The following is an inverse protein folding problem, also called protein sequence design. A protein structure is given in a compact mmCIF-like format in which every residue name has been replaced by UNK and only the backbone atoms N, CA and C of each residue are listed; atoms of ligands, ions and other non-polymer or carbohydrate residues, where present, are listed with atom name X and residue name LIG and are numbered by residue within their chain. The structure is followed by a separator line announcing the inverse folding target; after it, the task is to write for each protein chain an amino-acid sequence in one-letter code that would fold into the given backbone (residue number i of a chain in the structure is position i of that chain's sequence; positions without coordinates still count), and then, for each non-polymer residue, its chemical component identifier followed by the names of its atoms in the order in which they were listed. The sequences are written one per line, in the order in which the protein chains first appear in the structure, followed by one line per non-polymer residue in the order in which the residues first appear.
data_IF_476975409501
#
_entry.id   IF_476975409501
#
_cell.length_a   1.000
_cell.length_b   1.000
_cell.length_c   1.000
_cell.angle_alpha   90.00
_cell.angle_beta   90.00
_cell.angle_gamma   90.00
#
_symmetry.space_group_name_H-M   'P 1'
#
loop_
_entity.id
_entity.type
_entity.pdbx_description
1 polymer ?
#
# COMPACT_ATOMS: atom_id res chain seq x y z
N UNK A 1 -27.21 -12.25 -49.58
CA UNK A 1 -26.50 -12.85 -48.47
C UNK A 1 -25.63 -11.91 -48.01
N UNK A 2 -25.86 -11.55 -47.17
CA UNK A 2 -25.52 -10.25 -46.96
C UNK A 2 -23.88 -10.69 -45.74
N UNK A 3 -23.06 -9.53 -46.54
CA UNK A 3 -21.82 -10.08 -45.81
C UNK A 3 -21.91 -9.30 -44.24
N UNK A 4 -21.27 -9.95 -43.16
CA UNK A 4 -20.99 -9.50 -41.80
C UNK A 4 -19.82 -8.87 -41.93
N UNK A 5 -20.26 -7.99 -41.52
CA UNK A 5 -18.75 -6.71 -41.33
C UNK A 5 -18.17 -7.33 -39.96
N UNK A 6 -16.93 -8.21 -39.48
CA UNK A 6 -16.52 -8.58 -38.85
C UNK A 6 -15.96 -7.15 -38.07
N UNK A 7 -16.10 -6.69 -36.77
CA UNK A 7 -15.89 -5.12 -36.57
C UNK A 7 -14.58 -5.80 -35.48
N UNK A 8 -13.67 -5.38 -36.10
CA UNK A 8 -12.56 -5.95 -35.02
C UNK A 8 -12.22 -5.44 -33.99
N UNK A 9 -12.80 -6.33 -32.56
CA UNK A 9 -12.91 -5.84 -31.63
C UNK A 9 -11.83 -4.86 -30.87
N UNK A 10 -12.24 -3.46 -30.90
CA UNK A 10 -11.94 -2.39 -30.29
C UNK A 10 -10.69 -2.92 -29.10
N UNK A 11 -9.65 -3.34 -29.30
CA UNK A 11 -8.09 -3.46 -28.30
C UNK A 11 -8.48 -1.81 -27.39
N UNK A 12 -8.77 -2.40 -26.37
CA UNK A 12 -9.48 -1.37 -25.69
C UNK A 12 -7.57 -1.37 -24.67
N UNK A 13 -6.47 -0.33 -25.48
CA UNK A 13 -5.76 0.23 -24.61
C UNK A 13 -5.54 0.70 -23.48
N UNK A 14 -5.45 -0.13 -22.15
CA UNK A 14 -5.33 -0.01 -21.02
C UNK A 14 -4.05 0.43 -20.44
N UNK A 15 -4.70 1.60 -20.01
CA UNK A 15 -3.25 2.69 -19.82
C UNK A 15 -2.58 1.74 -18.36
N UNK A 16 -1.49 1.93 -18.63
CA UNK A 16 -0.92 1.04 -16.94
C UNK A 16 -0.85 2.19 -16.20
N UNK A 17 -1.39 1.33 -14.94
CA UNK A 17 -1.64 1.75 -14.02
C UNK A 17 -0.90 2.84 -13.29
N UNK A 18 -1.10 4.70 -12.76
CA UNK A 18 0.18 5.35 -12.27
C UNK A 18 0.20 5.37 -10.90
N UNK A 19 1.08 5.94 -10.02
CA UNK A 19 1.41 6.49 -8.75
C UNK A 19 0.25 7.08 -8.01
N UNK A 20 -0.69 8.08 -9.04
CA UNK A 20 -1.93 8.97 -8.70
C UNK A 20 -2.97 8.00 -8.01
N UNK A 21 -3.08 7.13 -9.28
CA UNK A 21 -4.78 5.97 -9.20
C UNK A 21 -4.14 4.95 -7.66
N UNK A 22 -2.76 4.78 -7.70
CA UNK A 22 -2.31 3.77 -6.60
C UNK A 22 -2.78 4.98 -5.01
N UNK A 23 -2.24 6.02 -5.06
CA UNK A 23 -2.57 7.11 -3.57
C UNK A 23 -3.78 7.45 -3.89
N UNK A 24 -4.73 7.46 -4.73
CA UNK A 24 -6.37 7.56 -4.46
C UNK A 24 -6.46 6.61 -3.89
N UNK A 25 -6.63 5.33 -4.84
CA UNK A 25 -7.16 4.12 -4.30
C UNK A 25 -6.39 3.68 -2.54
N UNK A 26 -5.67 4.01 -2.40
CA UNK A 26 -4.84 3.79 -0.82
C UNK A 26 -5.73 5.07 -0.02
N UNK A 27 -5.91 5.98 -0.20
CA UNK A 27 -6.82 7.01 0.42
C UNK A 27 -7.95 6.63 1.00
N UNK A 28 -8.74 6.20 -0.38
CA UNK A 28 -10.21 5.63 -0.19
C UNK A 28 -10.07 4.77 0.59
N UNK A 29 -8.83 3.57 0.52
CA UNK A 29 -9.43 2.18 1.27
C UNK A 29 -9.18 2.76 2.81
N UNK A 30 -8.21 3.46 3.30
CA UNK A 30 -8.17 4.16 4.37
C UNK A 30 -9.11 4.62 5.40
N UNK A 31 -10.16 5.93 4.68
CA UNK A 31 -11.26 6.37 4.64
C UNK A 31 -11.85 5.59 4.62
N UNK A 32 -12.56 4.48 4.07
CA UNK A 32 -13.63 3.49 4.05
C UNK A 32 -13.15 2.58 4.96
N UNK A 33 -12.31 2.03 5.40
CA UNK A 33 -12.12 1.44 6.52
C UNK A 33 -12.43 1.87 7.86
N UNK A 34 -11.53 3.14 8.74
CA UNK A 34 -12.46 4.10 9.83
C UNK A 34 -14.06 4.30 9.72
N UNK A 35 -14.76 4.36 8.18
CA UNK A 35 -15.93 4.98 8.45
C UNK A 35 -16.87 3.72 8.44
N UNK A 36 -16.36 2.68 8.17
CA UNK A 36 -17.29 1.42 7.94
C UNK A 36 -17.91 1.15 9.69
N UNK A 37 -19.10 0.91 9.59
CA UNK A 37 -19.65 1.36 11.06
C UNK A 37 -20.61 0.24 10.75
N UNK A 38 -21.14 -0.93 11.96
CA UNK A 38 -20.21 -0.66 13.38
C UNK A 38 -18.68 -1.15 13.64
N UNK A 39 -17.87 -1.12 13.87
CA UNK A 39 -16.93 -1.80 14.16
C UNK A 39 -16.42 -2.56 15.43
N UNK A 40 -17.16 -3.27 16.35
CA UNK A 40 -17.04 -3.71 17.58
C UNK A 40 -15.37 -3.78 18.07
N UNK A 41 -14.92 -2.84 19.00
CA UNK A 41 -13.24 -2.59 19.56
C UNK A 41 -12.94 -1.97 19.20
N UNK A 42 -13.17 -1.97 17.58
CA UNK A 42 -12.27 -0.57 17.13
C UNK A 42 -12.96 0.52 16.84
N UNK A 43 -12.53 2.17 16.80
CA UNK A 43 -12.53 3.33 16.16
C UNK A 43 -13.61 3.26 14.81
N UNK A 44 -14.76 3.99 14.99
CA UNK A 44 -15.64 4.08 13.25
C UNK A 44 -16.20 5.38 13.77
N UNK A 45 -17.33 6.01 12.74
CA UNK A 45 -17.85 6.62 12.70
C UNK A 45 -18.23 7.40 14.43
N UNK A 46 -18.96 6.23 14.73
CA UNK A 46 -20.04 6.30 15.89
C UNK A 46 -18.76 6.36 17.61
N UNK A 47 -17.77 6.04 17.36
CA UNK A 47 -17.30 5.75 18.68
C UNK A 47 -15.88 5.85 18.73
N UNK A 48 -14.30 5.77 19.51
CA UNK A 48 -13.39 5.19 19.93
C UNK A 48 -13.45 3.35 20.09
N UNK A 49 -14.23 3.01 20.42
CA UNK A 49 -14.34 1.17 20.08
C UNK A 49 -13.90 1.46 21.91
N UNK A 50 -12.79 0.92 21.83
CA UNK A 50 -12.08 0.03 23.02
C UNK A 50 -10.77 0.97 23.32
N UNK A 51 -10.45 1.77 22.43
CA UNK A 51 -9.52 3.17 22.14
C UNK A 51 -9.84 4.44 23.59
N UNK A 52 -8.66 4.64 24.17
CA UNK A 52 -8.91 5.93 24.90
C UNK A 52 -7.35 7.47 24.38
N UNK A 53 -7.12 6.33 23.21
CA UNK A 53 -5.59 7.17 22.43
C UNK A 53 -6.14 7.62 21.33
N UNK A 54 -6.87 6.87 20.94
CA UNK A 54 -7.43 7.15 18.99
C UNK A 54 -8.78 7.43 18.86
N UNK A 55 -9.17 8.63 17.90
CA UNK A 55 -10.49 8.51 17.20
C UNK A 55 -10.54 8.86 16.03
N UNK A 56 -11.90 8.84 15.40
CA UNK A 56 -11.82 8.66 13.86
C UNK A 56 -10.94 10.27 13.16
N UNK A 57 -10.62 11.05 13.81
CA UNK A 57 -10.25 12.58 13.69
C UNK A 57 -8.25 12.15 13.43
N UNK A 58 -8.02 11.44 14.64
CA UNK A 58 -6.74 10.73 14.50
C UNK A 58 -6.77 9.64 13.47
N UNK A 59 -7.36 9.24 12.57
CA UNK A 59 -7.14 8.05 11.97
C UNK A 59 -7.02 8.92 10.62
N UNK A 60 -8.06 10.36 10.22
CA UNK A 60 -8.28 11.24 9.13
C UNK A 60 -7.35 12.00 9.09
N UNK A 61 -6.07 12.10 9.89
CA UNK A 61 -4.97 13.01 10.01
C UNK A 61 -3.87 11.90 9.76
N UNK A 62 -3.66 10.58 10.17
CA UNK A 62 -3.03 9.85 9.75
C UNK A 62 -3.26 9.43 8.08
N UNK A 63 -4.41 9.24 7.47
CA UNK A 63 -4.70 8.86 5.81
C UNK A 63 -3.69 9.88 5.43
N UNK A 64 -4.20 11.90 5.19
CA UNK A 64 -3.64 12.45 5.05
C UNK A 64 -2.50 12.50 4.96
N UNK A 65 -1.19 11.73 5.34
CA UNK A 65 -0.38 11.94 5.45
C UNK A 65 -0.13 10.59 4.83
N UNK A 66 -0.81 9.54 5.45
CA UNK A 66 0.15 8.12 4.52
C UNK A 66 0.07 7.74 3.29
N UNK A 67 -1.09 8.64 2.87
CA UNK A 67 -1.86 8.13 1.36
C UNK A 67 -0.46 8.27 0.59
N UNK A 68 0.12 9.73 0.25
CA UNK A 68 1.06 10.50 -0.61
C UNK A 68 2.55 9.75 -0.53
N UNK A 69 2.51 9.04 1.11
CA UNK A 69 3.95 8.33 0.96
C UNK A 69 3.77 6.83 -0.27
N UNK A 70 2.42 6.48 -0.86
CA UNK A 70 2.36 5.25 -1.57
C UNK A 70 2.95 5.76 -2.90
N UNK A 71 3.08 6.85 -3.64
CA UNK A 71 3.58 6.98 -4.57
C UNK A 71 5.18 6.78 -4.30
N UNK A 72 6.08 7.34 -3.58
CA UNK A 72 7.50 6.93 -3.00
C UNK A 72 7.61 5.07 -3.10
N UNK A 73 6.19 4.65 -2.61
CA UNK A 73 6.88 3.34 -2.58
C UNK A 73 6.79 2.50 -4.12
N UNK A 74 5.99 3.19 -4.56
CA UNK A 74 5.29 2.59 -6.40
C UNK A 74 6.71 3.21 -6.73
N UNK A 75 7.91 4.17 -6.88
CA UNK A 75 8.29 4.78 -7.61
C UNK A 75 9.63 3.90 -7.40
N UNK A 76 9.79 3.61 -6.10
CA UNK A 76 11.06 2.96 -6.01
C UNK A 76 10.80 1.39 -6.41
N UNK A 77 9.93 0.80 -6.17
CA UNK A 77 9.05 -0.77 -6.91
C UNK A 77 9.21 -0.42 -8.18
N UNK A 78 9.16 0.76 -9.06
CA UNK A 78 8.80 0.12 -10.68
C UNK A 78 10.95 0.89 -11.11
N UNK A 79 11.24 1.02 -9.75
CA UNK A 79 13.20 1.43 -10.53
C UNK A 79 13.27 0.71 -10.10
N UNK A 80 13.40 -0.48 -9.05
CA UNK A 80 14.28 -1.57 -8.21
C UNK A 80 13.82 -2.80 -9.35
N UNK A 81 12.96 -2.70 -10.59
CA UNK A 81 12.15 -4.12 -11.32
C UNK A 81 13.26 -4.64 -11.75
N UNK A 82 14.53 -4.12 -12.06
CA UNK A 82 16.27 -5.09 -12.31
C UNK A 82 16.33 -5.61 -11.07
N UNK A 83 16.61 -5.75 -9.80
CA UNK A 83 16.93 -5.76 -8.62
C UNK A 83 16.33 -7.25 -8.43
N UNK A 84 17.11 -8.08 -7.70
CA UNK A 84 16.45 -9.32 -7.00
C UNK A 84 15.24 -9.13 -6.17
N UNK A 85 14.02 -9.27 -6.37
CA UNK A 85 12.92 -9.51 -5.48
C UNK A 85 13.23 -9.40 -4.08
N UNK A 86 13.48 -10.15 -3.43
CA UNK A 86 14.23 -10.18 -2.23
C UNK A 86 15.14 -9.45 -1.66
N UNK A 87 15.92 -8.18 -2.28
CA UNK A 87 16.23 -7.37 -1.68
C UNK A 87 16.02 -5.75 -1.20
N UNK A 88 14.38 -6.21 -2.07
CA UNK A 88 13.40 -5.03 -2.51
C UNK A 88 13.27 -4.11 -1.21
N UNK A 89 12.82 -5.50 -0.60
CA UNK A 89 12.22 -4.81 1.11
C UNK A 89 13.16 -4.23 2.14
N UNK A 90 14.32 -4.30 2.14
CA UNK A 90 15.76 -4.05 2.22
C UNK A 90 15.55 -2.49 2.17
N UNK A 91 15.31 -2.31 0.87
CA UNK A 91 15.31 -1.02 0.48
C UNK A 91 13.99 -0.49 0.47
N UNK A 92 12.99 -0.88 0.46
CA UNK A 92 12.20 -0.40 1.01
C UNK A 92 11.58 0.33 2.65
N UNK A 93 12.42 -0.22 3.37
CA UNK A 93 12.85 -0.16 5.04
C UNK A 93 12.70 1.59 5.36
N UNK A 94 13.85 2.06 4.94
CA UNK A 94 13.97 3.40 4.71
C UNK A 94 12.52 4.38 4.92
N UNK A 95 11.79 3.93 3.30
CA UNK A 95 10.70 4.84 3.11
C UNK A 95 9.38 4.54 3.92
N UNK A 96 9.78 3.57 4.75
CA UNK A 96 8.52 3.00 5.06
C UNK A 96 8.40 3.76 7.16
N UNK A 97 9.89 3.63 7.53
CA UNK A 97 10.03 3.63 8.70
C UNK A 97 9.93 5.93 8.63
N UNK A 98 10.57 6.15 7.76
CA UNK A 98 10.14 7.87 7.28
C UNK A 98 8.56 8.21 6.79
N UNK A 99 7.61 7.39 6.43
CA UNK A 99 6.13 7.03 6.37
C UNK A 99 5.61 6.85 8.14
N UNK A 100 6.12 6.26 9.25
CA UNK A 100 5.43 5.64 10.10
C UNK A 100 6.01 7.52 11.12
N UNK A 101 6.93 7.48 11.01
CA UNK A 101 7.12 8.75 11.34
C UNK A 101 6.15 10.20 11.50
N UNK A 102 6.21 10.40 10.00
CA UNK A 102 5.28 11.23 9.83
C UNK A 102 3.60 11.26 10.35
N UNK A 103 3.17 9.81 10.12
CA UNK A 103 2.26 9.22 10.43
C UNK A 103 2.10 9.69 12.53
N UNK A 104 3.43 9.22 12.67
CA UNK A 104 3.08 9.86 14.42
C UNK A 104 3.30 11.18 15.29
N UNK A 105 3.90 11.70 14.01
CA UNK A 105 3.97 13.22 13.97
C UNK A 105 2.59 14.03 13.59
N UNK A 106 1.67 13.56 12.81
CA UNK A 106 0.35 13.84 12.83
C UNK A 106 -0.53 13.15 13.67
N UNK A 107 -0.22 11.93 14.31
CA UNK A 107 -1.64 11.83 15.25
C UNK A 107 -1.01 11.78 17.20
N UNK A 108 0.17 12.70 17.35
CA UNK A 108 0.59 13.10 18.58
C UNK A 108 1.45 11.62 19.08
N UNK A 109 1.90 10.83 18.15
CA UNK A 109 2.81 9.38 18.47
C UNK A 109 1.73 7.88 18.56
N UNK A 110 0.68 8.01 17.96
CA UNK A 110 -0.06 7.27 17.97
C UNK A 110 -0.16 5.90 17.31
N UNK A 111 -0.41 5.03 17.00
CA UNK A 111 -0.33 3.78 16.78
C UNK A 111 -1.36 3.59 15.73
N UNK A 112 -1.80 4.39 14.75
CA UNK A 112 -3.17 3.89 13.75
C UNK A 112 -2.57 3.19 12.41
N UNK A 113 -2.31 3.63 11.84
CA UNK A 113 -1.83 2.79 10.39
C UNK A 113 -0.43 1.97 9.89
N UNK A 114 0.22 2.09 11.10
CA UNK A 114 1.40 1.16 10.99
C UNK A 114 1.46 0.01 10.55
N UNK A 115 0.44 -0.85 10.68
CA UNK A 115 -0.01 -2.04 9.86
C UNK A 115 -0.57 -1.72 8.31
N UNK A 116 -0.92 -0.88 7.95
CA UNK A 116 -1.51 -0.28 7.02
C UNK A 116 -0.14 0.25 5.72
N UNK A 117 0.48 1.06 6.16
CA UNK A 117 1.44 1.58 5.92
C UNK A 117 2.62 0.40 5.31
N UNK A 118 2.54 -0.51 6.42
CA UNK A 118 3.50 -1.75 5.56
C UNK A 118 2.31 -2.49 4.21
N UNK A 119 1.49 -2.84 4.64
CA UNK A 119 0.75 -3.57 4.00
C UNK A 119 0.63 -2.97 2.23
N UNK A 120 0.29 -1.68 2.48
CA UNK A 120 -0.10 -0.67 0.92
C UNK A 120 1.12 -0.48 0.58
N UNK A 121 2.49 -0.23 1.42
CA UNK A 121 3.47 0.18 0.94
C UNK A 121 3.88 -0.91 -0.24
N UNK A 122 4.21 -2.13 0.48
CA UNK A 122 4.31 -3.60 -0.42
C UNK A 122 3.54 -3.51 -1.90
N UNK A 123 1.96 -3.23 -1.42
CA UNK A 123 1.78 -3.20 -2.83
C UNK A 123 1.45 -2.51 -3.77
N UNK A 124 2.15 -0.97 -3.29
CA UNK A 124 2.31 -0.15 -4.02
C UNK A 124 3.61 -0.85 -4.95
N UNK A 125 4.86 -0.57 -4.24
CA UNK A 125 6.16 -1.00 -5.09
C UNK A 125 5.81 -2.57 -5.87
N UNK A 126 4.86 -3.40 -5.66
CA UNK A 126 4.66 -4.76 -6.39
C UNK A 126 3.80 -3.74 -7.70
N UNK A 127 2.99 -3.36 -7.36
CA UNK A 127 2.37 -2.50 -8.45
C UNK A 127 3.30 -2.18 -9.50
N UNK A 128 4.52 -0.82 -8.81
CA UNK A 128 5.50 -0.41 -9.50
C UNK A 128 6.38 -1.16 -10.40
N UNK A 129 6.63 -2.05 -9.65
CA UNK A 129 7.20 -3.14 -10.31
C UNK A 129 6.79 -4.12 -11.69
N UNK A 130 5.25 -4.32 -11.25
CA UNK A 130 5.31 -4.95 -12.44
C UNK A 130 4.74 -3.94 -13.81
N UNK A 131 3.96 -2.53 -13.76
CA UNK A 131 4.27 -1.57 -14.51
C UNK A 131 5.43 -1.33 -15.01
N UNK A 132 6.45 -1.25 -14.43
CA UNK A 132 7.87 -0.96 -14.98
C UNK A 132 7.94 -2.35 -15.74
N UNK A 133 7.96 -3.79 -15.46
CA UNK A 133 8.08 -4.57 -16.37
C UNK A 133 7.06 -5.12 -17.56
N UNK A 134 6.38 -4.10 -17.87
CA UNK A 134 5.03 -4.32 -18.84
C UNK A 134 4.18 -5.60 -18.22
N UNK A 135 3.98 -5.86 -16.91
CA UNK A 135 2.62 -7.33 -16.39
C UNK A 135 1.59 -6.39 -16.05
N UNK A 136 0.83 -7.19 -16.65
CA UNK A 136 -0.81 -6.58 -16.17
C UNK A 136 -0.92 -6.70 -14.56
N UNK A 137 -2.03 -6.01 -13.72
CA UNK A 137 -2.13 -5.89 -12.60
C UNK A 137 -3.38 -6.37 -12.39
N UNK A 138 -2.79 -7.73 -11.65
CA UNK A 138 -3.53 -8.52 -11.09
C UNK A 138 -3.53 -8.72 -9.77
N UNK A 139 -4.34 -9.14 -9.06
CA UNK A 139 -4.56 -9.71 -7.64
C UNK A 139 -3.71 -10.84 -7.33
N UNK A 140 -3.16 -11.35 -7.86
CA UNK A 140 -2.11 -12.75 -7.78
C UNK A 140 -1.27 -12.72 -8.14
N UNK A 141 -0.70 -11.55 -9.07
CA UNK A 141 0.86 -11.55 -9.37
C UNK A 141 0.89 -10.05 -8.31
N UNK A 142 0.12 -9.50 -8.12
CA UNK A 142 0.29 -8.28 -6.69
C UNK A 142 0.55 -9.38 -5.42
N UNK A 143 0.02 -10.06 -5.27
CA UNK A 143 0.52 -11.18 -3.88
C UNK A 143 2.06 -12.03 -4.50
N UNK A 144 1.59 -12.36 -5.47
CA UNK A 144 3.01 -12.94 -5.72
C UNK A 144 4.27 -12.13 -5.67
N UNK A 145 4.28 -11.47 -6.37
CA UNK A 145 5.37 -10.10 -6.21
C UNK A 145 5.77 -9.54 -4.49
N UNK A 146 4.55 -9.32 -3.66
CA UNK A 146 4.97 -9.48 -2.50
C UNK A 146 4.95 -10.30 -1.62
N UNK A 147 5.16 -11.45 -1.70
CA UNK A 147 5.73 -12.68 -1.95
C UNK A 147 7.36 -13.03 -1.98
N UNK A 148 7.51 -12.12 -3.43
CA UNK A 148 8.87 -12.75 -3.61
C UNK A 148 9.70 -11.20 -2.79
N UNK A 149 8.68 -10.39 -2.90
CA UNK A 149 10.07 -9.69 -1.63
C UNK A 149 10.32 -9.68 -0.34
N UNK A 150 9.49 -10.87 0.07
CA UNK A 150 9.47 -11.26 1.60
C UNK A 150 10.25 -12.48 1.54
N UNK A 151 10.82 -13.22 0.56
CA UNK A 151 11.83 -14.51 0.55
C UNK A 151 13.05 -14.31 0.86
N UNK A 152 13.57 -13.63 0.66
CA UNK A 152 15.08 -13.26 1.28
C UNK A 152 15.41 -12.89 2.52
N UNK A 153 13.93 -12.48 3.56
CA UNK A 153 14.26 -12.58 4.92
C UNK A 153 13.71 -13.84 5.00
N UNK A 154 14.72 -14.41 6.45
CA UNK A 154 14.28 -15.61 6.73
C UNK A 154 13.28 -14.98 7.98
N UNK A 155 12.25 -16.05 8.59
CA UNK A 155 10.73 -15.77 8.68
C UNK A 155 10.91 -14.91 9.90
N UNK A 156 12.05 -14.32 10.76
CA UNK A 156 12.17 -13.49 11.67
C UNK A 156 12.12 -11.46 11.41
N UNK A 157 12.08 -11.58 9.86
CA UNK A 157 11.80 -10.08 9.26
C UNK A 157 10.78 -9.55 9.43
N UNK A 158 9.56 -10.39 8.75
CA UNK A 158 8.09 -10.09 8.56
C UNK A 158 7.55 -9.79 9.35
N UNK A 159 7.64 -10.03 11.02
CA UNK A 159 6.63 -10.03 12.28
C UNK A 159 6.97 -8.56 12.84
N UNK A 160 8.32 -7.83 12.63
CA UNK A 160 8.35 -6.77 12.57
C UNK A 160 8.53 -5.77 12.12
N UNK A 161 7.18 -5.08 11.91
CA UNK A 161 6.67 -3.68 11.32
C UNK A 161 8.35 -2.60 11.29
N UNK A 162 8.81 -2.57 10.07
CA UNK A 162 9.67 -1.60 9.82
C UNK A 162 10.99 -1.68 10.60
N UNK A 163 10.67 -2.41 11.76
CA UNK A 163 11.81 -2.23 13.08
C UNK A 163 13.47 -2.64 12.22
N UNK A 164 14.58 -2.22 12.06
CA UNK A 164 15.91 -2.67 12.63
C UNK A 164 16.05 -3.00 14.34
N UNK A 165 16.53 -3.93 14.89
CA UNK A 165 16.81 -4.41 16.08
C UNK A 165 17.03 -2.84 16.75
N UNK A 166 16.40 -2.46 18.16
CA UNK A 166 15.99 -1.68 18.44
C UNK A 166 18.00 -1.38 19.46
N UNK A 167 17.73 0.01 19.71
CA UNK A 167 18.61 0.16 20.78
C UNK A 167 17.18 1.13 21.29
#
# INVERSE_FOLDING_TARGET
MSDVLINPARVRRVKPLSAEEVVSAVERALLTEVRLTPKPGLVDIRNAGAHWDMDLASFEASTAVVAPWMEKFFIMGHDTAAVAPEQVLMMLRPVGMACENDMLEATGGVNTHRGAIFAFGLLSAAAGRLVSKGEPIEQHRLCDQVARFCRGNGYAGVVFCWRGTAQ
#
